data_IF_776734497385
#
_entry.id   IF_776734497385
#
_cell.length_a   1.000
_cell.length_b   1.000
_cell.length_c   1.000
_cell.angle_alpha   90.00
_cell.angle_beta   90.00
_cell.angle_gamma   90.00
#
_symmetry.space_group_name_H-M   'P 1'
#
loop_
_entity.id
_entity.type
_entity.pdbx_description
1 polymer ?
#
# COMPACT_ATOMS: atom_id res chain seq x y z
N UNK A 1 6.39 21.46 5.25
CA UNK A 1 5.08 20.19 5.54
C UNK A 1 5.60 19.04 5.83
N UNK A 2 4.79 18.61 6.20
CA UNK A 2 5.10 16.87 7.12
C UNK A 2 5.13 15.98 6.31
N UNK A 3 6.41 15.54 6.15
CA UNK A 3 6.56 14.12 4.65
C UNK A 3 6.39 12.84 5.39
N UNK A 4 5.73 11.88 4.56
CA UNK A 4 5.39 10.64 5.02
C UNK A 4 6.48 9.77 3.91
N UNK A 5 6.48 8.88 4.67
CA UNK A 5 7.42 7.91 4.36
C UNK A 5 6.47 6.87 3.88
N UNK A 6 5.97 5.85 2.64
CA UNK A 6 4.79 5.23 2.56
C UNK A 6 5.30 3.62 2.25
N UNK A 7 5.04 2.78 2.87
CA UNK A 7 4.95 1.13 2.25
C UNK A 7 3.54 0.30 1.50
N UNK A 8 3.75 -0.48 0.59
CA UNK A 8 2.44 -1.10 -0.12
C UNK A 8 3.45 -2.64 -0.17
N UNK A 9 2.38 -3.17 0.45
CA UNK A 9 2.28 -4.79 0.08
C UNK A 9 1.10 -5.62 -0.35
N UNK A 10 1.50 -5.62 -1.70
CA UNK A 10 0.32 -6.76 -2.26
C UNK A 10 0.40 -8.20 -2.44
N UNK A 11 -0.54 -8.53 -1.23
CA UNK A 11 -0.97 -9.66 -1.03
C UNK A 11 -1.60 -10.51 -1.88
N UNK A 12 -2.44 -11.67 -1.93
CA UNK A 12 -3.21 -12.42 -2.26
C UNK A 12 -5.00 -12.47 -2.04
N UNK A 13 -5.16 -12.14 -0.77
CA UNK A 13 -5.90 -11.72 0.43
C UNK A 13 -6.41 -10.17 0.66
N UNK A 14 -4.92 -9.74 1.03
CA UNK A 14 -4.98 -8.01 1.48
C UNK A 14 -3.97 -7.11 0.79
N UNK A 15 -4.27 -5.75 0.79
CA UNK A 15 -3.28 -5.29 0.44
C UNK A 15 -2.80 -4.16 1.56
N UNK A 16 -1.96 -4.31 2.17
CA UNK A 16 -1.65 -3.28 3.58
C UNK A 16 -0.39 -2.21 2.57
N UNK A 17 -1.40 -1.05 3.48
CA UNK A 17 -0.31 0.59 3.10
C UNK A 17 -0.04 0.54 4.54
N UNK A 18 1.71 1.06 4.56
CA UNK A 18 2.21 1.42 5.83
C UNK A 18 2.58 2.46 5.91
N UNK A 19 2.39 3.87 5.99
CA UNK A 19 2.74 5.22 6.47
C UNK A 19 3.36 5.75 7.77
N UNK A 20 5.04 6.32 7.45
CA UNK A 20 5.39 6.48 8.50
C UNK A 20 5.33 8.17 8.40
N UNK A 21 4.88 8.79 9.13
CA UNK A 21 5.04 10.67 9.33
C UNK A 21 6.28 11.09 9.93
N UNK A 22 7.21 11.17 9.07
CA UNK A 22 8.68 11.47 8.86
C UNK A 22 8.71 12.59 10.32
N UNK A 23 7.89 13.52 10.21
CA UNK A 23 7.84 14.44 12.11
C UNK A 23 7.34 13.95 13.18
N UNK A 24 6.45 13.64 12.96
CA UNK A 24 5.98 13.11 14.16
C UNK A 24 6.48 11.20 14.90
N UNK A 25 6.92 10.29 13.70
CA UNK A 25 7.00 9.10 13.73
C UNK A 25 5.78 8.32 14.44
N UNK A 26 4.20 8.97 13.89
CA UNK A 26 3.48 8.14 13.87
C UNK A 26 3.35 7.20 12.63
N UNK A 27 2.98 6.53 13.27
CA UNK A 27 2.32 5.15 12.46
C UNK A 27 0.88 4.79 11.79
N UNK A 28 0.74 5.24 10.49
CA UNK A 28 -0.61 4.80 10.05
C UNK A 28 -0.77 3.80 9.04
N UNK A 29 -1.71 2.58 9.11
CA UNK A 29 -1.90 1.43 8.30
C UNK A 29 -3.86 1.63 7.78
N UNK A 30 -3.35 0.82 7.02
CA UNK A 30 -4.26 0.67 5.94
C UNK A 30 -4.37 -0.76 5.43
N UNK A 31 -5.59 -1.32 5.16
CA UNK A 31 -5.74 -2.70 4.88
C UNK A 31 -7.09 -2.48 4.53
N UNK A 32 -6.50 -3.50 3.35
CA UNK A 32 -8.43 -3.34 1.96
C UNK A 32 -7.89 -4.99 1.33
N UNK A 33 -9.18 -5.36 0.57
CA UNK A 33 -8.78 -6.97 0.33
C UNK A 33 -8.22 -6.38 -0.69
N UNK A 34 -7.34 -7.13 -1.71
CA UNK A 34 -6.48 -7.28 -2.56
C UNK A 34 -7.44 -7.89 -3.65
N UNK A 35 -7.08 -7.13 -5.24
CA UNK A 35 -7.58 -7.18 -6.49
C UNK A 35 -7.18 -8.05 -6.97
N UNK A 36 -6.77 -9.32 -7.05
CA UNK A 36 -5.23 -10.15 -7.38
C UNK A 36 -5.43 -10.14 -9.09
N UNK A 37 -6.74 -9.89 -10.09
CA UNK A 37 -6.57 -9.51 -11.23
C UNK A 37 -5.93 -8.50 -11.68
N UNK A 38 -6.68 -7.26 -10.88
CA UNK A 38 -6.21 -5.64 -11.06
C UNK A 38 -5.49 -5.30 -9.98
N UNK A 39 -4.49 -5.41 -9.32
CA UNK A 39 -3.61 -4.96 -8.30
C UNK A 39 -3.39 -3.80 -7.97
N UNK A 40 -3.40 -2.73 -9.06
CA UNK A 40 -3.53 -1.70 -9.36
C UNK A 40 -4.70 -0.89 -8.77
N UNK A 41 -5.83 -1.32 -8.73
CA UNK A 41 -7.05 -0.87 -8.46
C UNK A 41 -6.74 -1.03 -6.38
N UNK A 42 -6.41 -2.19 -6.12
CA UNK A 42 -5.71 -2.42 -4.16
C UNK A 42 -5.13 -1.06 -4.11
N UNK A 43 -4.12 -0.94 -5.15
CA UNK A 43 -3.24 -0.07 -4.72
C UNK A 43 -3.60 1.67 -4.46
N UNK A 44 -4.83 1.72 -5.33
CA UNK A 44 -4.94 3.31 -5.35
C UNK A 44 -6.23 3.39 -4.74
N UNK A 45 -7.05 2.23 -4.31
CA UNK A 45 -7.87 2.61 -3.35
C UNK A 45 -6.74 2.90 -2.03
N UNK A 46 -5.92 1.97 -1.61
CA UNK A 46 -4.97 2.35 -0.63
C UNK A 46 -4.67 3.43 0.08
N UNK A 47 -4.62 4.15 -1.42
CA UNK A 47 -3.75 5.67 -1.52
C UNK A 47 -4.99 6.26 -0.72
N UNK A 48 -6.23 6.41 -1.67
CA UNK A 48 -7.12 7.28 -1.81
C UNK A 48 -7.51 6.96 -0.03
N UNK A 49 -7.48 6.13 0.79
CA UNK A 49 -7.99 5.78 2.38
C UNK A 49 -7.09 6.86 2.82
N UNK A 50 -5.52 6.69 2.28
CA UNK A 50 -4.12 7.17 3.02
C UNK A 50 -4.38 8.60 3.16
N UNK A 51 -5.28 9.69 1.89
CA UNK A 51 -5.58 10.78 1.66
C UNK A 51 -6.71 11.23 2.51
N UNK A 52 -7.49 10.63 2.29
CA UNK A 52 -8.56 10.68 3.42
C UNK A 52 -8.04 10.79 4.89
N UNK A 53 -7.77 9.63 5.48
CA UNK A 53 -6.99 10.12 6.73
C UNK A 53 -6.04 11.30 7.38
N UNK A 54 -4.91 11.40 6.05
CA UNK A 54 -4.37 12.30 6.73
C UNK A 54 -4.09 13.74 5.74
N UNK A 55 -4.91 13.64 4.53
CA UNK A 55 -4.78 15.40 3.89
C UNK A 55 -3.78 16.04 3.42
N UNK A 56 -2.94 14.80 3.30
CA UNK A 56 -1.51 15.55 3.28
C UNK A 56 -1.12 13.88 2.03
N UNK A 57 -0.34 14.79 1.13
CA UNK A 57 0.03 14.29 -0.48
C UNK A 57 1.44 14.64 -0.69
N UNK A 58 2.53 14.98 0.63
CA UNK A 58 3.65 14.90 0.64
C UNK A 58 4.47 13.67 1.24
N UNK A 59 4.62 12.73 0.03
CA UNK A 59 5.43 11.44 0.15
C UNK A 59 6.84 11.52 -0.25
N UNK A 60 7.28 11.24 0.45
CA UNK A 60 9.19 11.51 0.06
C UNK A 60 9.18 9.48 -0.68
N UNK A 61 8.98 8.69 -0.11
CA UNK A 61 9.08 7.50 -0.83
C UNK A 61 7.69 6.91 -1.00
N UNK A 62 7.93 5.95 -1.68
CA UNK A 62 7.14 4.72 -1.88
C UNK A 62 7.44 3.08 -2.13
N UNK A 63 8.04 2.61 -1.65
CA UNK A 63 8.50 1.29 -0.89
C UNK A 63 7.17 0.58 -1.74
N UNK A 64 7.15 -0.71 -3.02
CA UNK A 64 6.53 -1.54 -3.12
C UNK A 64 6.94 -2.92 -2.68
N UNK A 65 5.78 -3.67 -2.60
CA UNK A 65 6.33 -5.28 -2.33
C UNK A 65 5.08 -5.88 -2.86
N UNK A 66 5.22 -7.44 -3.11
CA UNK A 66 4.12 -7.56 -4.04
C UNK A 66 4.08 -9.53 -3.51
N UNK A 67 3.72 -10.08 -3.67
CA UNK A 67 3.29 -11.65 -3.62
C UNK A 67 3.47 -11.90 -4.65
N UNK A 68 2.53 -11.19 -5.72
CA UNK A 68 2.12 -11.80 -7.10
C UNK A 68 3.23 -12.30 -7.86
N UNK A 69 4.96 -11.76 -8.47
CA UNK A 69 5.54 -12.54 -8.79
C UNK A 69 5.76 -14.22 -8.33
N UNK A 70 5.72 -14.21 -6.98
CA UNK A 70 5.76 -15.52 -6.50
C UNK A 70 4.50 -16.55 -6.34
N UNK A 71 3.37 -16.10 -6.15
CA UNK A 71 1.70 -16.84 -6.83
C UNK A 71 2.04 -17.11 -8.53
N UNK A 72 2.77 -15.94 -9.00
CA UNK A 72 2.82 -16.59 -10.48
C UNK A 72 3.54 -17.41 -11.22
N UNK A 73 5.11 -18.15 -10.23
CA UNK A 73 5.93 -19.23 -10.25
C UNK A 73 5.80 -20.00 -9.80
N UNK A 74 4.27 -20.24 -8.26
CA UNK A 74 4.00 -21.08 -8.18
C UNK A 74 3.04 -21.77 -8.88
N UNK A 75 2.37 -20.77 -9.39
CA UNK A 75 1.43 -21.48 -10.23
C UNK A 75 -0.05 -21.07 -9.84
N UNK A 76 -0.22 -20.32 -8.40
CA UNK A 76 -1.67 -19.73 -8.34
C UNK A 76 -1.99 -18.48 -8.56
N UNK A 77 -1.77 -17.78 -9.80
CA UNK A 77 -2.82 -16.68 -10.58
C UNK A 77 -3.70 -17.71 -11.64
N UNK A 78 -3.82 -18.86 -11.78
CA UNK A 78 -4.71 -19.97 -12.41
C UNK A 78 -6.09 -19.17 -11.87
#
# INVERSE_FOLDING_TARGET
>A
MTKYRVAIDIGGTFTDLVALNEKSGEILNIKLPSTPREPAEAVIKAFQDFLRKTNNTDVSVIIHATTIATNALLGQLN
#
